data_IF_303373922867
#
_entry.id   IF_303373922867
#
_cell.length_a   1.000
_cell.length_b   1.000
_cell.length_c   1.000
_cell.angle_alpha   90.00
_cell.angle_beta   90.00
_cell.angle_gamma   90.00
#
_symmetry.space_group_name_H-M   'P 1'
#
loop_
_entity.id
_entity.type
_entity.pdbx_description
1 polymer ?
#
# COMPACT_ATOMS: atom_id res chain seq x y z
N UNK A 1 -0.47 0.91 17.51
CA UNK A 1 -2.38 1.61 17.83
C UNK A 1 -2.29 0.40 18.82
N UNK A 2 -2.98 1.08 20.11
CA UNK A 2 -3.62 0.02 21.66
C UNK A 2 -4.73 0.40 21.87
N UNK A 3 -6.06 -0.55 21.99
CA UNK A 3 -7.21 -0.06 21.91
C UNK A 3 -7.40 -1.08 23.64
N UNK A 4 -7.69 -0.10 24.64
CA UNK A 4 -7.83 -0.48 25.79
C UNK A 4 -9.03 -1.18 25.64
N UNK A 5 -9.72 -2.08 25.92
CA UNK A 5 -11.10 -2.86 25.71
C UNK A 5 -11.71 -2.69 26.55
N UNK A 6 -11.81 -1.95 28.26
CA UNK A 6 -12.44 -1.77 29.41
C UNK A 6 -12.93 -0.44 29.01
N UNK A 7 -12.39 0.55 28.24
CA UNK A 7 -12.74 1.68 27.99
C UNK A 7 -14.28 1.66 27.19
N UNK A 8 -14.22 0.76 26.48
CA UNK A 8 -15.34 0.60 25.21
C UNK A 8 -16.47 0.97 25.54
N UNK A 9 -17.17 1.72 25.01
CA UNK A 9 -18.64 2.24 25.38
C UNK A 9 -19.47 0.69 25.17
N UNK A 10 -20.74 -0.06 25.65
CA UNK A 10 -21.59 -1.02 24.97
C UNK A 10 -22.02 -0.39 23.75
N UNK A 11 -22.27 0.85 23.03
CA UNK A 11 -22.68 0.95 21.99
C UNK A 11 -21.36 1.36 20.68
N UNK A 12 -20.60 0.63 21.35
CA UNK A 12 -19.18 0.84 20.47
C UNK A 12 -18.28 2.34 20.64
N UNK A 13 -16.95 2.40 20.43
CA UNK A 13 -16.45 3.57 20.46
C UNK A 13 -15.23 3.81 19.58
N UNK A 14 -15.63 5.19 18.90
CA UNK A 14 -14.36 5.89 17.55
C UNK A 14 -13.47 6.17 18.34
N UNK A 15 -12.70 5.92 17.25
CA UNK A 15 -11.17 6.13 17.59
C UNK A 15 -10.32 7.07 16.05
N UNK A 16 -10.04 8.27 16.43
CA UNK A 16 -9.43 8.84 15.39
C UNK A 16 -7.97 9.03 15.70
N UNK A 17 -7.43 9.37 14.58
CA UNK A 17 -5.66 9.15 15.07
C UNK A 17 -4.49 9.21 13.72
N UNK A 18 -3.52 9.36 14.37
CA UNK A 18 -2.11 9.33 13.47
C UNK A 18 -1.49 7.67 14.24
N UNK A 19 -0.78 6.91 13.30
CA UNK A 19 0.27 6.51 13.82
C UNK A 19 1.96 6.44 12.53
N UNK A 20 2.94 6.58 13.57
CA UNK A 20 3.82 6.51 12.67
C UNK A 20 4.23 5.72 11.65
N UNK A 21 4.83 6.18 10.57
CA UNK A 21 5.13 5.34 9.68
C UNK A 21 6.52 4.38 9.13
N UNK A 22 7.04 4.52 10.72
CA UNK A 22 7.86 4.03 10.91
C UNK A 22 7.98 2.44 11.30
N UNK A 23 6.48 2.08 11.67
CA UNK A 23 5.90 0.63 11.99
C UNK A 23 6.13 -0.02 10.24
N UNK A 24 6.22 0.45 9.35
CA UNK A 24 5.88 -0.19 8.21
C UNK A 24 7.35 -1.06 8.14
N UNK A 25 8.62 0.05 8.61
CA UNK A 25 10.04 -1.01 8.31
C UNK A 25 10.35 -0.49 7.14
N UNK A 26 10.10 0.60 6.20
CA UNK A 26 10.30 0.88 4.43
C UNK A 26 11.38 2.42 4.74
N UNK A 27 11.86 2.27 5.52
CA UNK A 27 13.17 3.56 5.74
C UNK A 27 13.93 3.22 4.82
N UNK A 28 14.38 3.75 4.10
CA UNK A 28 15.48 3.57 2.64
C UNK A 28 15.49 3.27 1.81
N UNK A 29 13.96 2.52 1.70
CA UNK A 29 13.01 2.05 0.32
C UNK A 29 13.68 2.90 -0.64
N UNK A 30 14.50 2.12 -2.51
CA UNK A 30 14.87 2.67 -3.42
C UNK A 30 13.36 3.48 -3.89
N UNK A 31 12.56 2.84 -3.63
CA UNK A 31 11.11 2.59 -5.02
C UNK A 31 9.99 3.14 -4.81
N UNK A 32 10.30 3.63 -2.73
CA UNK A 32 8.72 4.11 -2.57
C UNK A 32 9.73 5.25 -0.78
N UNK A 33 8.99 6.46 -1.09
CA UNK A 33 8.87 7.37 0.14
C UNK A 33 7.61 7.66 0.76
N UNK A 34 7.81 7.65 2.23
CA UNK A 34 6.35 8.44 2.67
C UNK A 34 6.69 9.68 2.88
N UNK A 35 5.37 10.04 2.62
CA UNK A 35 4.78 11.74 2.53
C UNK A 35 4.34 11.89 3.61
N UNK A 36 3.64 11.23 5.12
CA UNK A 36 3.00 11.17 5.86
C UNK A 36 3.01 10.44 7.00
N UNK A 37 2.03 10.91 7.98
CA UNK A 37 1.77 9.55 8.98
C UNK A 37 0.65 8.78 8.17
N UNK A 38 0.51 7.53 9.08
CA UNK A 38 -0.51 6.29 8.82
C UNK A 38 -2.23 7.42 9.63
N UNK A 39 -2.71 7.64 8.63
CA UNK A 39 -4.14 7.95 9.83
C UNK A 39 -5.44 6.88 9.64
N UNK A 40 -6.11 7.36 10.69
CA UNK A 40 -7.08 6.09 10.61
C UNK A 40 -8.03 6.41 11.34
N UNK A 41 -9.31 5.66 11.07
CA UNK A 41 -10.61 5.86 11.64
C UNK A 41 -11.81 5.36 11.65
N UNK A 42 -11.81 4.58 13.20
CA UNK A 42 -12.04 3.12 13.35
C UNK A 42 -13.13 3.81 14.54
N UNK A 43 -13.91 2.51 14.46
CA UNK A 43 -14.69 2.39 15.22
C UNK A 43 -14.62 0.77 15.78
N UNK A 44 -14.34 1.03 17.24
CA UNK A 44 -14.38 -0.49 18.12
C UNK A 44 -15.65 -0.97 18.97
N UNK A 45 -15.92 -2.00 18.75
CA UNK A 45 -17.57 -2.76 19.34
C UNK A 45 -16.90 -3.75 20.15
N UNK A 46 -17.09 -4.00 21.48
CA UNK A 46 -17.53 -5.60 22.07
C UNK A 46 -18.75 -6.60 21.37
N UNK A 47 -18.31 -7.40 20.70
CA UNK A 47 -19.61 -8.40 20.43
C UNK A 47 -19.06 -9.78 21.24
N UNK A 48 -20.28 -10.74 21.96
CA UNK A 48 -20.12 -11.96 22.34
C UNK A 48 -18.19 -12.08 22.66
N UNK A 49 -17.77 -11.78 23.41
CA UNK A 49 -16.45 -11.86 23.92
C UNK A 49 -15.44 -11.42 22.81
N UNK A 50 -15.89 -10.57 21.53
CA UNK A 50 -14.57 -10.15 20.72
C UNK A 50 -14.90 -9.28 20.34
N UNK A 51 -13.44 -8.52 19.98
CA UNK A 51 -13.58 -6.73 19.69
C UNK A 51 -13.31 -6.98 18.14
N UNK A 52 -14.69 -6.11 17.62
CA UNK A 52 -14.56 -5.74 16.25
C UNK A 52 -14.54 -4.20 15.90
N UNK A 53 -13.23 -4.11 15.39
CA UNK A 53 -12.87 -3.25 14.85
C UNK A 53 -13.10 -2.90 13.08
N UNK A 54 -13.94 -1.82 13.09
CA UNK A 54 -14.16 -1.89 11.88
C UNK A 54 -13.56 0.04 11.04
N UNK A 55 -13.68 0.80 9.83
CA UNK A 55 -13.30 1.57 9.55
C UNK A 55 -12.37 1.80 8.28
N UNK A 56 -11.66 2.88 8.42
CA UNK A 56 -10.65 3.29 7.00
C UNK A 56 -9.47 3.51 7.69
N UNK A 57 -8.34 3.55 6.58
CA UNK A 57 -6.99 3.33 7.01
C UNK A 57 -6.12 3.82 5.88
N UNK A 58 -5.58 4.68 5.75
CA UNK A 58 -4.26 5.46 4.79
C UNK A 58 -3.54 6.10 5.26
N UNK A 59 -2.72 6.69 3.73
CA UNK A 59 -1.52 7.16 4.01
C UNK A 59 -1.30 7.68 2.53
N UNK A 60 -0.08 8.49 3.12
CA UNK A 60 0.10 9.40 1.58
C UNK A 60 1.27 8.63 1.19
N UNK A 61 1.87 8.91 0.25
CA UNK A 61 2.87 8.11 -0.82
C UNK A 61 3.78 8.32 -1.85
N UNK A 62 5.07 8.57 -2.12
CA UNK A 62 5.60 9.12 -3.31
C UNK A 62 6.18 7.14 -3.85
N UNK A 63 6.03 7.28 -4.80
CA UNK A 63 5.97 5.80 -5.53
C UNK A 63 6.73 6.20 -6.47
N UNK A 64 7.99 5.19 -6.73
CA UNK A 64 8.65 5.13 -8.34
C UNK A 64 7.73 4.49 -9.55
N UNK A 65 7.30 5.01 -10.38
CA UNK A 65 6.98 4.68 -11.66
C UNK A 65 7.27 3.12 -12.18
N UNK A 66 6.53 2.39 -12.39
CA UNK A 66 7.28 0.97 -13.09
C UNK A 66 7.49 1.46 -14.93
N UNK A 67 6.95 2.54 -15.27
CA UNK A 67 7.47 2.98 -16.44
C UNK A 67 8.57 3.69 -16.75
N UNK A 68 8.40 4.72 -15.89
CA UNK A 68 9.04 5.77 -16.24
C UNK A 68 10.62 6.19 -15.10
N UNK A 69 10.47 5.50 -13.61
CA UNK A 69 10.77 5.59 -12.81
C UNK A 69 10.86 6.69 -11.97
N UNK A 70 10.53 7.65 -12.32
CA UNK A 70 10.09 8.86 -11.46
C UNK A 70 9.11 8.75 -10.42
N UNK A 71 9.29 9.45 -9.81
CA UNK A 71 8.20 9.72 -8.29
C UNK A 71 7.17 10.65 -8.74
N UNK A 72 5.76 9.60 -8.28
CA UNK A 72 4.57 10.46 -8.11
C UNK A 72 3.94 10.32 -6.78
N UNK A 73 3.62 11.10 -6.04
CA UNK A 73 2.61 11.30 -5.10
C UNK A 73 1.38 11.01 -4.97
N UNK A 74 0.81 9.79 -4.51
CA UNK A 74 -0.49 9.04 -4.40
C UNK A 74 -0.78 8.87 -3.14
N UNK A 75 -2.19 8.68 -2.67
CA UNK A 75 -2.80 8.01 -1.56
C UNK A 75 -3.11 6.97 -1.44
N UNK A 76 -2.72 6.06 -0.64
CA UNK A 76 -3.18 4.50 -0.19
C UNK A 76 -4.28 4.90 1.05
N UNK A 77 -5.21 3.84 0.27
CA UNK A 77 -6.39 3.44 1.50
C UNK A 77 -7.55 2.52 1.55
N UNK A 78 -7.78 1.98 3.16
CA UNK A 78 -8.32 1.21 2.94
C UNK A 78 -9.54 1.48 3.56
N UNK A 79 -10.74 1.78 2.85
CA UNK A 79 -12.10 2.08 3.23
C UNK A 79 -13.01 1.14 3.78
N UNK A 80 -12.64 -0.05 4.25
CA UNK A 80 -13.36 -1.13 4.51
C UNK A 80 -12.27 -2.49 5.69
N UNK A 81 -11.31 -1.84 6.21
CA UNK A 81 -10.69 -2.18 7.40
C UNK A 81 -11.70 -2.90 8.37
N UNK A 82 -11.54 -4.06 8.93
CA UNK A 82 -12.17 -4.90 9.17
C UNK A 82 -11.04 -5.89 10.12
N UNK A 83 -11.16 -5.88 10.99
CA UNK A 83 -10.81 -7.24 12.23
C UNK A 83 -11.49 -7.15 13.62
N UNK A 84 -10.98 -8.60 13.95
CA UNK A 84 -11.84 -9.00 15.16
C UNK A 84 -10.47 -10.17 16.16
N UNK A 85 -10.68 -9.37 16.98
CA UNK A 85 -9.60 -10.11 18.34
C UNK A 85 -10.57 -11.24 19.64
N UNK A 86 -10.35 -12.04 19.74
CA UNK A 86 -10.87 -12.09 20.97
C UNK A 86 -10.51 -11.99 22.05
N UNK A 87 -11.19 -11.34 23.12
CA UNK A 87 -11.42 -11.09 24.58
C UNK A 87 -11.47 -11.44 25.66
N UNK A 88 -11.25 -12.74 25.66
CA UNK A 88 -11.34 -13.30 26.64
C UNK A 88 -11.25 -12.94 27.92
N UNK A 89 -11.89 -13.17 29.36
CA UNK A 89 -11.62 -12.81 30.82
C UNK A 89 -10.17 -12.31 30.65
N UNK A 90 -9.92 -11.08 31.01
CA UNK A 90 -8.82 -10.68 31.83
C UNK A 90 -7.83 -9.63 30.74
N UNK A 91 -8.19 -9.65 29.64
CA UNK A 91 -7.63 -9.09 28.11
C UNK A 91 -7.91 -7.60 28.83
N UNK A 92 -7.25 -6.58 29.03
CA UNK A 92 -7.42 -5.15 28.78
C UNK A 92 -6.99 -4.51 27.95
N UNK A 93 -6.53 -5.39 27.25
CA UNK A 93 -5.97 -4.51 25.58
C UNK A 93 -5.72 -5.15 24.63
N UNK A 94 -6.05 -4.99 23.35
CA UNK A 94 -5.52 -5.30 21.81
C UNK A 94 -4.65 -4.30 21.28
N UNK A 95 -3.74 -4.96 20.83
CA UNK A 95 -2.88 -3.81 20.27
C UNK A 95 -3.04 -4.16 18.95
N UNK A 96 -3.20 -3.26 17.57
CA UNK A 96 -3.26 -2.88 16.23
C UNK A 96 -2.21 -2.94 15.46
N UNK A 97 -0.98 -2.80 16.05
CA UNK A 97 0.33 -2.25 15.27
C UNK A 97 0.70 -3.10 14.14
N UNK A 98 0.54 -4.17 14.05
CA UNK A 98 0.87 -5.05 12.85
C UNK A 98 -0.11 -5.35 12.19
N UNK A 99 -1.80 -5.57 12.68
CA UNK A 99 -2.53 -5.66 11.78
C UNK A 99 -2.48 -3.90 10.61
N UNK A 100 -2.50 -2.84 11.27
CA UNK A 100 -2.40 -1.58 10.38
C UNK A 100 -1.12 -1.69 9.43
N UNK A 101 -0.17 -2.28 9.68
CA UNK A 101 1.18 -2.54 8.84
C UNK A 101 0.62 -3.14 7.83
N UNK A 102 0.42 -4.93 7.99
CA UNK A 102 0.18 -5.68 7.27
C UNK A 102 -0.95 -4.99 6.14
N UNK A 103 -2.08 -4.26 6.58
CA UNK A 103 -3.21 -3.54 5.50
C UNK A 103 -1.93 -2.46 5.02
N UNK A 104 -1.35 -1.86 5.33
CA UNK A 104 -0.83 -0.16 4.84
C UNK A 104 0.06 -0.94 3.15
N UNK A 105 0.87 -2.14 4.09
CA UNK A 105 2.02 -2.91 3.12
C UNK A 105 1.12 -3.23 1.88
N UNK A 106 0.30 -3.91 1.83
CA UNK A 106 -0.88 -4.69 1.17
C UNK A 106 -1.95 -3.69 0.32
N UNK A 107 -1.83 -2.34 1.03
CA UNK A 107 -2.24 -1.58 -0.14
C UNK A 107 -1.39 -0.76 -1.49
N UNK A 108 -0.05 -1.27 -0.74
CA UNK A 108 1.03 -0.65 -1.93
C UNK A 108 1.80 -1.52 -3.28
N UNK A 109 0.99 -0.59 -3.89
CA UNK A 109 1.19 -1.02 -5.43
C UNK A 109 2.51 -1.51 -6.29
N UNK A 110 2.93 -2.39 -6.06
CA UNK A 110 4.41 -3.07 -6.58
C UNK A 110 4.99 -2.21 -8.06
N UNK A 111 3.98 -2.16 -8.71
CA UNK A 111 4.06 -1.87 -10.36
C UNK A 111 3.45 -0.80 -10.72
N UNK A 112 3.11 0.30 -9.25
CA UNK A 112 2.57 2.00 -9.84
C UNK A 112 2.80 2.51 -11.05
N UNK A 113 2.28 3.19 -11.11
CA UNK A 113 2.48 4.10 -13.11
C UNK A 113 1.88 5.14 -12.40
N UNK A 114 2.77 6.64 -13.00
CA UNK A 114 2.46 7.75 -12.55
C UNK A 114 1.47 8.37 -13.30
N UNK A 115 0.79 7.81 -14.37
CA UNK A 115 -0.28 8.36 -15.59
C UNK A 115 -0.01 6.74 -16.17
N UNK A 116 -1.78 6.55 -17.21
CA UNK A 116 -2.11 5.63 -17.83
C UNK A 116 -1.53 5.73 -18.87
N UNK A 117 -0.88 7.27 -19.45
CA UNK A 117 -0.50 7.45 -20.86
C UNK A 117 0.89 7.70 -20.37
N UNK A 118 2.26 7.47 -19.37
CA UNK A 118 2.98 7.34 -19.29
C UNK A 118 3.67 6.30 -20.01
N UNK A 119 4.77 7.24 -21.16
CA UNK A 119 5.19 6.49 -22.11
C UNK A 119 7.05 6.22 -21.74
N UNK A 120 6.99 6.27 -20.58
CA UNK A 120 8.38 5.14 -20.04
C UNK A 120 9.46 5.88 -19.81
N UNK A 121 10.36 5.08 -20.43
CA UNK A 121 11.95 5.17 -20.54
C UNK A 121 11.98 4.67 -21.54
N UNK A 122 13.02 4.96 -22.98
CA UNK A 122 13.31 4.68 -24.19
C UNK A 122 14.44 3.27 -23.59
N UNK A 123 13.95 2.30 -23.95
CA UNK A 123 14.62 1.58 -24.04
C UNK A 123 16.40 0.68 -24.38
N UNK A 124 16.38 1.67 -25.33
CA UNK A 124 18.21 2.04 -25.67
C UNK A 124 18.68 3.34 -25.24
N UNK A 125 18.26 4.05 -24.24
CA UNK A 125 18.83 5.06 -23.90
C UNK A 125 18.77 5.74 -22.38
N UNK A 126 17.57 5.19 -21.76
CA UNK A 126 16.94 5.10 -20.73
C UNK A 126 16.34 6.83 -20.55
N UNK A 127 16.32 7.78 -21.69
CA UNK A 127 15.31 8.48 -21.35
C UNK A 127 14.29 8.45 -21.22
N UNK A 128 13.81 9.52 -20.43
CA UNK A 128 12.52 9.60 -20.10
C UNK A 128 11.49 9.96 -21.04
N UNK A 129 10.45 9.23 -21.88
CA UNK A 129 9.91 9.47 -22.73
C UNK A 129 8.93 10.37 -22.23
N UNK A 130 8.43 10.97 -21.54
CA UNK A 130 7.32 11.83 -21.21
C UNK A 130 8.17 13.25 -21.10
N UNK A 131 9.38 13.37 -20.89
CA UNK A 131 10.17 14.75 -20.93
C UNK A 131 10.38 15.07 -22.17
N UNK A 132 10.45 14.12 -23.50
CA UNK A 132 10.26 14.50 -24.78
C UNK A 132 10.96 13.33 -25.61
N UNK A 133 10.37 13.30 -27.01
CA UNK A 133 11.14 12.36 -28.05
C UNK A 133 13.02 12.16 -27.86
N UNK A 134 13.27 10.92 -27.80
CA UNK A 134 14.99 10.57 -27.95
C UNK A 134 15.12 10.34 -29.63
N UNK A 135 16.51 10.43 -29.36
CA UNK A 135 17.18 10.27 -31.23
C UNK A 135 17.30 9.03 -31.64
N UNK A 136 17.33 8.04 -30.59
CA UNK A 136 17.18 6.39 -30.76
C UNK A 136 16.37 6.28 -32.00
N UNK A 137 17.00 5.65 -33.54
CA UNK A 137 15.81 4.76 -33.86
C UNK A 137 15.25 3.50 -33.03
N UNK A 138 13.71 3.83 -33.68
CA UNK A 138 13.27 2.65 -33.00
C UNK A 138 13.82 1.20 -33.67
N UNK A 139 13.91 -0.10 -32.91
CA UNK A 139 13.85 -1.22 -33.55
C UNK A 139 12.82 -1.39 -34.38
N UNK A 140 13.78 -1.37 -35.62
CA UNK A 140 12.86 -2.55 -36.75
C UNK A 140 12.52 -3.52 -35.73
N UNK A 141 11.24 -3.57 -36.04
CA UNK A 141 10.34 -4.36 -35.25
C UNK A 141 11.13 -5.82 -35.01
N UNK A 142 11.23 -5.76 -33.67
CA UNK A 142 11.88 -6.87 -32.84
C UNK A 142 11.37 -7.95 -33.04
N UNK A 143 11.94 -9.13 -34.08
CA UNK A 143 11.06 -10.61 -34.00
C UNK A 143 10.39 -10.56 -32.80
N UNK A 144 9.68 -10.78 -32.58
CA UNK A 144 8.74 -11.08 -31.38
C UNK A 144 9.11 -12.58 -31.22
N UNK A 145 10.00 -12.71 -30.00
CA UNK A 145 11.10 -13.84 -29.56
C UNK A 145 10.00 -15.31 -29.90
N UNK A 146 10.38 -16.20 -30.67
CA UNK A 146 9.94 -17.21 -31.16
C UNK A 146 9.35 -18.26 -30.05
N UNK A 147 8.49 -18.13 -29.44
CA UNK A 147 8.27 -19.03 -28.31
C UNK A 147 7.42 -20.46 -28.40
N UNK A 148 7.79 -21.30 -30.00
CA UNK A 148 7.37 -22.36 -30.38
C UNK A 148 7.99 -23.33 -29.84
N UNK A 149 8.76 -23.28 -29.07
CA UNK A 149 9.98 -24.06 -28.38
C UNK A 149 9.07 -24.42 -26.97
N UNK A 150 8.83 -23.86 -26.22
CA UNK A 150 7.58 -23.90 -24.97
C UNK A 150 6.66 -24.98 -25.63
N UNK A 151 6.46 -25.06 -26.63
CA UNK A 151 5.07 -25.80 -26.98
C UNK A 151 5.59 -27.56 -26.71
N UNK A 152 6.80 -27.59 -26.83
CA UNK A 152 7.53 -28.57 -26.85
C UNK A 152 7.30 -29.38 -24.99
N UNK A 153 6.88 -28.58 -24.67
CA UNK A 153 6.93 -28.89 -23.19
C UNK A 153 5.35 -29.02 -22.34
N UNK A 154 4.49 -29.61 -23.29
CA UNK A 154 3.19 -29.91 -23.62
C UNK A 154 3.23 -31.37 -22.82
#
# INVERSE_FOLDING_TARGET
MIIEVTKISPDGSEYDGEESPGILGIEGDPYMRVEGPITYHFRAEVVSKELVVTGQIGMKVALACGRCAGFFSTTVQDLSFLRAYPVPEGVETVDLTEDIREDILLLLEPFAVCSPACKGLCPKCGKNLNEGACSCKPDEEGKAGDWSELDRLR
#
